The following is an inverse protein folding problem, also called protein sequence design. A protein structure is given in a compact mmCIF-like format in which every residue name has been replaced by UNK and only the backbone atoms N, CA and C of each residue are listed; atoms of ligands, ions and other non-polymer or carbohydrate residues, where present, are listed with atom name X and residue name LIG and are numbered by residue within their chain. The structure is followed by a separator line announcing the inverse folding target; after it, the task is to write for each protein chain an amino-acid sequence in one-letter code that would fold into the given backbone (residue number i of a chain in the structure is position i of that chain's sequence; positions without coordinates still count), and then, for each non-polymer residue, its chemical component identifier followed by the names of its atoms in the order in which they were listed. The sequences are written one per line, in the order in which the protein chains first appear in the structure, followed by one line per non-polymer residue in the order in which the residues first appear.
data_IF_821455053459
#
_entry.id   IF_821455053459
#
_cell.length_a   1.000
_cell.length_b   1.000
_cell.length_c   1.000
_cell.angle_alpha   90.00
_cell.angle_beta   90.00
_cell.angle_gamma   90.00
#
_symmetry.space_group_name_H-M   'P 1'
#
loop_
_entity.id
_entity.type
_entity.pdbx_description
1 polymer ?
#
# COMPACT_ATOMS: atom_id res chain seq x y z
N UNK A 1 6.43 -1.71 -21.25
CA UNK A 1 5.39 -2.25 -20.49
C UNK A 1 5.75 -2.58 -18.56
N UNK A 2 5.15 -0.79 -18.13
CA UNK A 2 5.90 -0.66 -16.84
C UNK A 2 3.84 -1.88 -16.33
N UNK A 3 4.34 -2.98 -15.74
CA UNK A 3 3.48 -3.49 -15.19
C UNK A 3 3.00 -3.03 -13.72
N UNK A 4 1.94 -2.38 -12.90
CA UNK A 4 1.73 -2.16 -11.94
C UNK A 4 0.86 -2.92 -11.37
N UNK A 5 1.06 -3.70 -9.78
CA UNK A 5 0.68 -4.88 -9.16
C UNK A 5 0.12 -4.37 -8.18
N UNK A 6 -1.80 -4.06 -8.25
CA UNK A 6 -2.24 -4.15 -7.09
C UNK A 6 -2.81 -5.37 -6.44
N UNK A 7 -2.28 -5.03 -4.81
CA UNK A 7 -2.69 -6.12 -4.14
C UNK A 7 -4.31 -5.35 -3.13
N UNK A 8 -5.15 -5.92 -3.36
CA UNK A 8 -6.23 -5.51 -2.30
C UNK A 8 -6.96 -6.13 -1.03
N UNK A 9 -6.75 -5.63 -0.11
CA UNK A 9 -7.33 -6.22 1.28
C UNK A 9 -6.25 -7.37 1.98
N UNK A 10 -5.76 -7.53 2.56
CA UNK A 10 -5.11 -8.21 3.20
C UNK A 10 -4.96 -8.40 4.74
N UNK A 11 -5.18 -9.38 5.22
CA UNK A 11 -4.79 -10.00 6.62
C UNK A 11 -3.42 -10.67 6.72
N UNK A 12 -3.00 -9.08 6.59
CA UNK A 12 -1.64 -10.11 7.63
C UNK A 12 -1.62 -10.65 8.98
N UNK A 13 -1.29 -11.71 9.45
CA UNK A 13 -2.08 -12.84 10.41
C UNK A 13 -1.95 -11.71 11.86
N UNK A 14 -1.47 -10.57 11.84
CA UNK A 14 -2.36 -9.16 13.39
C UNK A 14 -2.22 -8.08 12.48
N UNK A 15 -2.49 -8.21 11.07
CA UNK A 15 -2.68 -6.51 10.86
C UNK A 15 -3.74 -6.25 9.82
N UNK A 16 -4.54 -5.50 9.18
CA UNK A 16 -5.57 -5.19 7.77
C UNK A 16 -4.63 -3.89 7.40
N UNK A 17 -4.00 -4.18 5.91
CA UNK A 17 -3.95 -3.29 4.90
C UNK A 17 -4.79 -3.10 3.76
N UNK A 18 -5.19 -1.98 3.99
CA UNK A 18 -6.44 -1.46 2.86
C UNK A 18 -5.39 -1.72 1.30
N UNK A 19 -4.58 -1.26 1.06
CA UNK A 19 -3.70 -1.57 -0.50
C UNK A 19 -2.48 -1.87 -0.21
N UNK A 20 -1.72 -2.71 -1.05
CA UNK A 20 -0.31 -3.14 -1.19
C UNK A 20 -0.17 -2.95 -2.48
N UNK A 21 0.74 -1.63 -2.93
CA UNK A 21 1.69 -1.43 -4.25
C UNK A 21 2.87 -1.64 -4.23
N UNK A 22 3.20 -2.37 -5.64
CA UNK A 22 3.96 -2.37 -5.99
C UNK A 22 4.38 -2.06 -7.30
N UNK A 23 5.81 -1.28 -7.46
CA UNK A 23 6.14 -0.35 -8.75
C UNK A 23 7.81 -0.49 -8.63
N UNK A 24 8.29 -0.66 -9.78
CA UNK A 24 9.86 -1.01 -10.16
C UNK A 24 10.63 0.03 -9.35
N UNK A 25 10.01 1.30 -9.65
CA UNK A 25 11.17 2.61 -8.90
C UNK A 25 10.47 2.79 -7.70
N UNK A 26 9.43 2.27 -7.07
CA UNK A 26 9.08 2.91 -5.58
C UNK A 26 9.17 2.03 -4.72
N UNK A 27 9.26 0.86 -5.05
CA UNK A 27 9.55 -0.34 -4.46
C UNK A 27 8.15 -1.13 -3.97
N UNK A 28 7.43 -1.11 -2.54
CA UNK A 28 6.36 -1.31 -2.09
C UNK A 28 5.73 -0.18 -1.15
N UNK A 29 4.28 0.06 -1.43
CA UNK A 29 3.98 1.16 -0.78
C UNK A 29 2.59 0.39 -0.38
N UNK A 30 2.57 0.77 0.96
CA UNK A 30 1.37 0.62 1.74
C UNK A 30 0.03 1.32 2.50
N UNK A 31 -0.73 1.33 1.95
CA UNK A 31 -1.60 2.25 2.25
C UNK A 31 -2.97 2.06 3.27
N UNK A 32 -2.86 3.05 4.16
CA UNK A 32 -3.89 2.90 4.84
C UNK A 32 -5.10 3.89 4.67
N UNK A 33 -6.36 3.71 4.65
CA UNK A 33 -7.40 4.40 3.75
C UNK A 33 -8.31 5.30 5.26
N UNK A 34 -8.67 6.26 5.69
CA UNK A 34 -9.30 6.70 6.61
C UNK A 34 -10.62 7.76 5.84
N UNK A 35 -11.76 7.61 6.26
CA UNK A 35 -13.04 7.72 5.63
C UNK A 35 -13.52 9.36 6.81
N UNK A 36 -14.66 9.44 6.17
CA UNK A 36 -15.04 10.56 7.11
C UNK A 36 -15.09 10.63 8.50
N UNK A 37 -15.10 11.52 9.32
CA UNK A 37 -14.98 11.53 10.46
C UNK A 37 -14.13 11.18 11.42
N UNK A 38 -12.69 10.95 10.73
CA UNK A 38 -11.76 10.49 11.27
C UNK A 38 -10.85 12.14 11.64
N UNK A 39 -10.62 12.22 12.78
CA UNK A 39 -9.59 13.22 13.35
C UNK A 39 -8.93 13.31 14.20
N UNK A 40 -7.58 14.20 14.52
CA UNK A 40 -7.16 13.74 15.35
C UNK A 40 -7.35 15.36 16.28
N UNK A 41 -7.31 14.96 17.67
CA UNK A 41 -7.13 16.23 19.09
C UNK A 41 -6.45 15.88 20.25
N UNK A 42 -5.71 16.77 20.30
CA UNK A 42 -4.88 16.64 21.32
C UNK A 42 -4.09 15.34 21.31
N UNK A 43 -3.27 15.41 20.14
CA UNK A 43 -2.48 14.20 20.15
C UNK A 43 -3.23 12.93 20.18
N UNK A 44 -4.79 12.82 20.04
CA UNK A 44 -5.20 11.89 20.35
C UNK A 44 -6.25 11.25 18.97
N UNK A 45 -6.09 10.06 18.36
CA UNK A 45 -7.66 9.79 17.44
C UNK A 45 -8.79 9.52 17.45
N UNK A 46 -9.62 10.49 16.54
CA UNK A 46 -11.19 9.69 17.22
C UNK A 46 -11.64 9.28 15.41
N UNK A 47 -12.42 8.21 15.91
CA UNK A 47 -13.98 8.58 14.67
C UNK A 47 -15.14 8.71 15.07
N UNK A 48 -15.38 10.41 14.90
CA UNK A 48 -16.49 10.97 15.49
C UNK A 48 -16.74 11.03 16.93
N UNK A 49 -17.20 10.60 17.81
CA UNK A 49 -16.74 10.57 19.19
C UNK A 49 -16.07 9.03 20.11
N UNK A 50 -15.74 8.29 19.26
CA UNK A 50 -15.28 7.08 19.78
C UNK A 50 -13.70 7.24 19.61
N UNK A 51 -12.48 7.24 20.11
CA UNK A 51 -11.49 7.10 20.44
C UNK A 51 -10.86 5.98 19.42
N UNK A 52 -9.99 5.91 18.37
CA UNK A 52 -9.60 5.24 17.61
C UNK A 52 -7.63 5.24 17.54
N UNK A 53 -7.25 3.69 17.25
CA UNK A 53 -5.72 3.94 16.89
C UNK A 53 -5.05 5.10 15.96
N UNK A 54 -4.12 5.38 15.83
CA UNK A 54 -3.52 6.00 15.05
C UNK A 54 -3.33 5.70 14.16
N UNK A 55 -3.80 6.07 12.91
CA UNK A 55 -3.50 5.69 11.68
C UNK A 55 -1.79 5.51 10.86
N UNK A 56 -1.03 5.81 11.79
CA UNK A 56 0.11 6.47 11.06
C UNK A 56 0.81 5.25 11.70
N UNK A 57 0.41 5.16 13.18
CA UNK A 57 0.85 3.53 14.07
C UNK A 57 0.20 2.40 13.62
N UNK A 58 -0.82 2.64 13.15
CA UNK A 58 -1.34 1.14 12.71
C UNK A 58 -0.41 0.89 10.89
N UNK A 59 -0.76 1.77 10.38
CA UNK A 59 0.09 1.44 8.83
C UNK A 59 1.58 0.66 9.52
N UNK A 60 2.45 1.69 10.19
CA UNK A 60 3.48 1.40 10.73
C UNK A 60 3.75 -0.55 11.58
N UNK A 61 3.00 -0.27 12.10
CA UNK A 61 2.53 -2.03 12.61
C UNK A 61 2.07 -2.76 11.85
N UNK A 62 1.49 -2.34 10.95
CA UNK A 62 1.54 -3.55 9.60
C UNK A 62 2.61 -3.80 8.85
N UNK A 63 3.07 -2.63 8.61
CA UNK A 63 4.74 -2.68 7.47
C UNK A 63 5.81 -3.59 8.35
N UNK A 64 5.95 -3.53 9.60
CA UNK A 64 6.40 -4.21 10.38
C UNK A 64 6.23 -5.71 10.52
N UNK A 65 4.72 -5.79 10.06
CA UNK A 65 4.49 -7.56 9.88
C UNK A 65 4.54 -8.27 8.64
N UNK A 66 4.61 -7.45 7.76
CA UNK A 66 5.14 -7.44 6.48
C UNK A 66 6.73 -7.80 6.45
N UNK A 67 7.12 -7.34 6.82
CA UNK A 67 8.72 -7.57 7.22
C UNK A 67 8.85 -8.24 7.93
N UNK A 68 8.47 -9.18 9.01
CA UNK A 68 8.52 -10.08 9.51
C UNK A 68 8.19 -11.48 8.57
N UNK A 69 6.90 -11.41 8.12
CA UNK A 69 6.36 -12.06 7.44
C UNK A 69 7.06 -12.90 6.02
N UNK A 70 7.68 -11.29 5.04
CA UNK A 70 9.10 -11.61 4.12
C UNK A 70 10.27 -12.30 4.67
N UNK A 71 10.57 -11.86 5.77
CA UNK A 71 12.10 -12.51 6.36
C UNK A 71 11.66 -14.28 6.58
N UNK A 72 10.39 -14.32 6.86
CA UNK A 72 10.09 -15.91 7.52
C UNK A 72 10.08 -16.78 6.45
N UNK A 73 9.45 -16.08 5.34
CA UNK A 73 9.39 -16.96 4.31
C UNK A 73 10.50 -16.59 3.15
N UNK A 74 11.37 -15.90 3.39
CA UNK A 74 12.50 -15.86 2.58
C UNK A 74 13.02 -16.49 1.13
N UNK A 75 13.10 -18.11 1.60
CA UNK A 75 13.28 -19.26 1.35
C UNK A 75 12.81 -19.45 -0.47
N UNK A 76 11.33 -18.81 -0.41
CA UNK A 76 10.28 -18.78 -1.40
C UNK A 76 10.83 -18.14 -2.36
N UNK A 77 11.64 -16.99 -1.99
CA UNK A 77 12.51 -15.86 -3.11
C UNK A 77 14.23 -16.11 -3.68
N UNK A 78 14.11 -17.43 -2.93
CA UNK A 78 15.76 -17.88 -3.30
C UNK A 78 16.26 -18.12 -4.79
N UNK A 79 14.71 -18.37 -5.91
CA UNK A 79 15.37 -18.49 -7.21
C UNK A 79 15.18 -16.58 -7.61
N UNK A 80 15.11 -15.98 -7.06
CA UNK A 80 15.53 -14.83 -7.30
C UNK A 80 16.68 -13.96 -6.78
N UNK A 81 16.24 -13.93 -5.50
CA UNK A 81 17.55 -13.27 -4.60
C UNK A 81 18.02 -14.97 -3.56
N UNK A 82 19.37 -14.29 -3.58
CA UNK A 82 20.47 -15.45 -3.11
C UNK A 82 21.06 -15.14 -2.50
N UNK A 83 21.02 -13.57 -1.90
CA UNK A 83 22.02 -12.78 -0.40
C UNK A 83 20.77 -12.24 0.17
N UNK A 84 21.15 -12.63 1.57
CA UNK A 84 20.05 -12.02 2.49
C UNK A 84 20.26 -10.06 2.60
N UNK A 85 21.38 -9.74 2.09
CA UNK A 85 21.50 -8.25 1.54
C UNK A 85 20.11 -7.75 0.49
N UNK A 86 19.66 -8.74 0.13
CA UNK A 86 19.02 -8.45 -1.17
C UNK A 86 17.49 -8.43 -0.47
N UNK A 87 17.52 -9.35 0.63
CA UNK A 87 16.11 -9.29 1.13
C UNK A 87 15.56 -8.06 2.07
N UNK A 88 17.01 -7.22 2.74
CA UNK A 88 16.81 -6.04 3.14
C UNK A 88 16.71 -4.77 2.38
N UNK A 89 16.90 -4.76 1.17
CA UNK A 89 16.91 -3.94 -0.01
C UNK A 89 15.37 -4.19 -0.02
N UNK A 90 14.81 -5.01 -0.24
CA UNK A 90 13.46 -5.07 0.01
C UNK A 90 12.32 -4.71 0.44
N UNK A 91 12.84 -4.95 1.86
CA UNK A 91 12.16 -4.42 3.00
C UNK A 91 12.42 -3.14 3.51
N UNK A 92 13.59 -2.58 2.94
CA UNK A 92 13.64 -1.17 2.93
C UNK A 92 13.33 -0.66 1.97
N UNK A 93 12.45 -0.73 1.01
CA UNK A 93 11.86 -0.24 0.00
C UNK A 93 10.12 0.02 0.38
N UNK A 94 9.85 -0.89 1.57
CA UNK A 94 8.69 -0.90 1.50
C UNK A 94 8.15 0.22 2.77
N UNK A 95 7.04 1.76 1.88
CA UNK A 95 6.79 2.66 2.26
C UNK A 95 5.70 3.04 2.75
N UNK A 96 5.14 3.33 3.71
CA UNK A 96 3.75 3.39 4.27
C UNK A 96 2.93 5.00 3.99
N UNK A 97 1.94 4.74 4.08
CA UNK A 97 1.11 6.14 3.76
C UNK A 97 -0.55 5.68 4.27
N UNK A 98 -0.82 6.79 4.73
CA UNK A 98 -2.14 7.20 4.93
C UNK A 98 -2.87 8.06 4.25
N UNK A 99 -3.84 7.95 3.44
CA UNK A 99 -4.90 8.35 2.77
C UNK A 99 -6.17 8.97 3.07
N UNK A 100 -6.67 9.78 3.10
CA UNK A 100 -7.63 10.86 3.80
C UNK A 100 -8.22 11.49 1.97
N UNK A 101 -9.29 10.47 1.81
CA UNK A 101 -10.29 10.58 0.28
C UNK A 101 -10.89 12.25 0.22
N UNK A 102 -11.26 12.52 1.68
CA UNK A 102 -12.05 13.67 1.57
C UNK A 102 -11.20 15.24 2.76
N UNK A 103 -10.48 14.96 2.79
CA UNK A 103 -9.53 16.00 3.45
C UNK A 103 -8.88 16.95 2.21
N UNK A 104 -9.25 18.04 1.88
CA UNK A 104 -8.80 18.43 0.57
C UNK A 104 -6.79 18.81 0.56
N UNK A 105 -6.36 19.51 1.35
CA UNK A 105 -4.84 19.29 1.58
C UNK A 105 -4.57 18.73 2.74
N UNK A 106 -3.06 18.67 2.76
CA UNK A 106 -2.58 18.43 4.20
C UNK A 106 -2.48 19.32 4.95
N UNK A 107 -2.95 19.32 6.33
CA UNK A 107 -3.30 20.21 7.69
C UNK A 107 -2.13 19.40 8.70
N UNK A 108 -1.85 20.30 9.39
CA UNK A 108 -1.27 19.44 10.39
C UNK A 108 -1.78 18.34 11.49
N UNK A 109 -2.42 17.51 11.05
CA UNK A 109 -3.58 16.40 11.81
C UNK A 109 -2.86 15.05 12.87
N UNK A 110 -1.59 15.46 13.43
CA UNK A 110 -0.98 14.58 13.88
C UNK A 110 0.60 14.70 14.03
N UNK A 111 1.11 14.12 15.29
CA UNK A 111 2.52 13.96 14.97
C UNK A 111 3.51 13.56 14.59
N UNK A 112 2.63 12.19 14.06
CA UNK A 112 3.54 11.45 12.55
C UNK A 112 3.11 11.93 11.41
N UNK A 113 2.44 12.60 11.06
CA UNK A 113 1.50 13.33 9.62
C UNK A 113 2.78 14.17 9.24
N UNK A 114 2.67 13.85 8.20
CA UNK A 114 3.99 14.76 7.00
C UNK A 114 3.38 14.78 5.96
N UNK A 115 3.46 16.02 4.76
CA UNK A 115 3.51 15.86 3.40
C UNK A 115 3.96 14.59 2.76
N UNK A 116 4.63 13.55 3.37
CA UNK A 116 5.31 12.46 2.53
C UNK A 116 4.73 11.14 2.59
N UNK A 117 3.72 11.20 3.90
CA UNK A 117 3.04 10.02 4.36
C UNK A 117 1.96 9.98 4.12
N UNK A 118 1.02 11.35 3.84
CA UNK A 118 -0.13 11.52 4.04
C UNK A 118 -0.65 11.81 2.63
N UNK A 119 -1.18 11.27 2.07
CA UNK A 119 -2.30 11.48 0.69
C UNK A 119 -3.45 12.24 1.35
N UNK A 120 -3.91 12.96 0.09
CA UNK A 120 -4.81 14.29 0.27
C UNK A 120 -5.71 13.98 -0.86
N UNK A 121 -7.30 14.33 -0.95
CA UNK A 121 -8.02 14.85 -2.10
C UNK A 121 -7.53 15.09 -3.36
N UNK A 122 -6.39 16.44 -3.08
CA UNK A 122 -6.27 16.96 -4.25
C UNK A 122 -4.98 15.90 -4.92
N UNK A 123 -4.44 15.16 -4.31
CA UNK A 123 -3.07 14.54 -4.32
C UNK A 123 -3.48 13.17 -5.63
N UNK A 124 -4.64 12.38 -5.16
CA UNK A 124 -5.73 12.02 -6.22
C UNK A 124 -5.61 11.59 -7.11
N UNK A 125 -5.73 13.33 -8.14
CA UNK A 125 -5.03 13.55 -9.40
C UNK A 125 -4.01 13.33 -10.31
N UNK A 126 -3.08 13.13 -9.23
CA UNK A 126 -1.54 13.05 -9.81
C UNK A 126 -0.75 12.05 -9.11
N UNK A 127 -1.16 10.53 -8.48
CA UNK A 127 -0.72 10.09 -7.43
C UNK A 127 0.78 9.76 -8.11
N UNK A 128 1.29 9.55 -9.38
CA UNK A 128 2.14 9.12 -10.04
C UNK A 128 3.48 10.60 -9.56
N UNK A 129 2.70 12.11 -9.31
CA UNK A 129 3.88 12.95 -8.95
C UNK A 129 4.04 13.07 -7.73
N UNK A 130 2.79 12.43 -6.61
CA UNK A 130 3.13 12.34 -5.50
C UNK A 130 3.96 11.44 -4.96
N UNK A 131 4.37 9.96 -5.42
CA UNK A 131 5.17 8.77 -5.47
C UNK A 131 6.95 9.83 -5.68
N UNK A 132 6.62 10.54 -7.18
CA UNK A 132 7.95 10.79 -7.56
C UNK A 132 8.53 11.41 -6.77
N UNK A 133 7.87 12.78 -6.17
CA UNK A 133 8.29 13.74 -4.70
C UNK A 133 8.40 13.12 -3.50
N UNK A 134 7.82 12.05 -3.31
CA UNK A 134 7.78 11.60 -1.72
C UNK A 134 8.46 10.53 -1.32
N UNK A 135 8.68 9.57 -2.64
CA UNK A 135 8.82 8.07 -2.10
C UNK A 135 10.25 8.29 -2.85
N UNK A 136 11.67 7.92 -2.13
CA UNK A 136 13.20 7.72 -2.57
C UNK A 136 13.13 6.38 -3.68
N UNK A 137 13.14 6.71 -5.21
CA UNK A 137 13.70 5.97 -6.44
C UNK A 137 14.69 5.11 -5.69
N UNK A 138 14.06 3.97 -5.67
CA UNK A 138 14.90 2.55 -5.15
C UNK A 138 14.98 1.91 -6.32
N UNK A 139 15.72 0.51 -6.60
CA UNK A 139 16.54 0.11 -7.37
C UNK A 139 15.25 -1.21 -7.33
N UNK A 140 14.05 -1.71 -7.03
CA UNK A 140 13.26 -2.41 -6.68
C UNK A 140 13.30 -3.35 -7.65
N UNK A 141 12.87 -2.54 -8.97
CA UNK A 141 12.97 -3.57 -10.37
C UNK A 141 14.39 -4.20 -11.10
N UNK A 142 15.67 -4.27 -10.08
CA UNK A 142 16.95 -4.55 -10.59
C UNK A 142 17.01 -6.48 -9.84
N UNK A 143 15.48 -6.72 -9.67
CA UNK A 143 15.63 -8.58 -9.83
C UNK A 143 14.40 -8.44 -10.57
N UNK A 144 14.62 -9.25 -11.72
CA UNK A 144 13.50 -9.36 -12.52
C UNK A 144 12.85 -10.35 -12.36
N UNK A 145 11.35 -10.32 -12.25
CA UNK A 145 10.15 -11.16 -11.78
C UNK A 145 9.83 -10.81 -10.38
N UNK A 146 10.87 -9.90 -9.20
CA UNK A 146 10.17 -9.81 -7.89
C UNK A 146 9.21 -9.50 -7.36
N UNK A 147 8.52 -8.64 -8.48
CA UNK A 147 6.66 -8.69 -8.02
C UNK A 147 6.13 -9.61 -7.81
N UNK A 148 6.31 -10.27 -9.44
CA UNK A 148 5.30 -11.31 -9.29
C UNK A 148 5.24 -12.31 -8.06
N UNK A 149 7.02 -12.27 -7.59
CA UNK A 149 7.42 -13.52 -6.64
C UNK A 149 6.74 -13.07 -5.20
N UNK A 150 6.95 -11.29 -5.06
CA UNK A 150 6.27 -11.11 -3.83
C UNK A 150 4.68 -11.11 -3.38
N UNK A 151 4.07 -11.03 -4.94
CA UNK A 151 2.80 -11.01 -4.81
C UNK A 151 2.25 -12.48 -4.93
N UNK A 152 3.23 -13.98 -5.64
CA UNK A 152 2.95 -14.86 -5.40
C UNK A 152 2.87 -15.64 -3.70
N UNK A 153 4.17 -15.12 -3.07
CA UNK A 153 4.45 -15.25 -1.65
C UNK A 153 3.31 -14.74 -0.71
N UNK A 154 2.45 -13.46 -1.01
CA UNK A 154 1.99 -12.49 0.03
C UNK A 154 0.53 -13.02 0.08
N UNK A 155 0.17 -13.39 -1.53
CA UNK A 155 -1.02 -13.92 -2.14
C UNK A 155 -1.23 -15.25 -2.37
N UNK A 156 -0.72 -16.20 -1.25
CA UNK A 156 -0.14 -17.52 -2.15
C UNK A 156 -1.97 -18.40 -2.60
N UNK A 157 -2.96 -17.63 -2.71
CA UNK A 157 -4.15 -18.80 -2.47
C UNK A 157 -5.22 -17.86 -3.72
N UNK A 158 -4.73 -17.21 -4.01
CA UNK A 158 -5.52 -16.35 -5.66
C UNK A 158 -5.13 -17.48 -6.62
N UNK A 159 -5.77 -18.44 -6.89
CA UNK A 159 -6.33 -19.14 -8.05
C UNK A 159 -6.44 -18.06 -9.26
N UNK A 160 -5.05 -17.90 -10.12
CA UNK A 160 -5.15 -17.07 -11.13
C UNK A 160 -5.13 -17.97 -12.52
N UNK A 161 -6.38 -18.38 -12.77
CA UNK A 161 -7.03 -18.61 -13.74
C UNK A 161 -7.05 -17.46 -14.86
N UNK A 162 -6.64 -17.65 -15.99
CA UNK A 162 -5.95 -16.55 -16.69
C UNK A 162 -6.83 -15.06 -16.79
N UNK A 163 -6.82 -13.82 -16.83
CA UNK A 163 -7.63 -12.70 -17.31
C UNK A 163 -9.04 -12.78 -16.74
N UNK A 164 -9.85 -13.37 -16.66
CA UNK A 164 -11.56 -13.43 -16.65
C UNK A 164 -11.15 -13.56 -15.23
N UNK A 165 -10.20 -14.66 -14.30
CA UNK A 165 -10.21 -14.97 -12.74
C UNK A 165 -9.76 -13.23 -12.27
N UNK A 166 -9.05 -12.37 -12.51
CA UNK A 166 -8.36 -11.16 -12.24
C UNK A 166 -9.47 -9.88 -12.29
N UNK A 167 -10.10 -9.94 -13.34
CA UNK A 167 -11.21 -9.10 -13.11
C UNK A 167 -12.69 -9.41 -12.42
N UNK A 168 -12.76 -10.45 -12.30
CA UNK A 168 -14.17 -11.28 -11.48
C UNK A 168 -13.33 -10.63 -9.94
N UNK A 169 -11.95 -11.66 -8.97
CA UNK A 169 -11.58 -11.29 -8.07
C UNK A 169 -11.23 -9.27 -7.68
N UNK A 170 -10.85 -8.51 -8.60
CA UNK A 170 -11.01 -7.19 -8.96
C UNK A 170 -12.25 -6.81 -8.54
N UNK A 171 -13.18 -6.84 -8.81
CA UNK A 171 -14.83 -6.35 -9.05
C UNK A 171 -15.40 -7.08 -7.67
N UNK A 172 -14.89 -8.43 -7.56
CA UNK A 172 -15.87 -8.73 -5.93
C UNK A 172 -15.38 -7.92 -4.85
N UNK A 173 -13.67 -7.45 -5.10
CA UNK A 173 -13.25 -7.08 -3.60
C UNK A 173 -13.41 -5.46 -3.60
N UNK A 174 -13.72 -5.01 -5.29
CA UNK A 174 -14.56 -3.33 -5.27
C UNK A 174 -15.96 -3.43 -4.45
N UNK A 175 -16.49 -4.60 -5.00
CA UNK A 175 -17.86 -5.05 -4.18
C UNK A 175 -17.93 -4.44 -2.42
N UNK A 176 -17.01 -5.19 -2.33
CA UNK A 176 -16.49 -5.61 -0.87
C UNK A 176 -15.97 -3.96 0.03
N UNK A 177 -15.69 -3.30 -0.99
CA UNK A 177 -14.85 -2.06 -0.35
C UNK A 177 -15.38 -1.02 0.19
N UNK A 178 -15.10 -0.42 1.43
CA UNK A 178 -15.58 0.56 1.48
C UNK A 178 -15.74 1.87 0.55
N UNK A 179 -16.47 3.14 0.07
CA UNK A 179 -16.54 4.46 -0.75
C UNK A 179 -15.03 4.62 -0.65
N UNK A 180 -14.56 5.02 0.86
CA UNK A 180 -13.32 5.79 0.54
C UNK A 180 -12.33 5.06 0.38
N UNK A 181 -12.44 3.39 0.20
CA UNK A 181 -11.57 2.45 -0.51
C UNK A 181 -11.44 2.70 -1.68
N UNK A 182 -13.11 2.69 -2.57
CA UNK A 182 -13.29 2.83 -3.59
C UNK A 182 -12.87 3.64 -4.49
N UNK A 183 -12.68 5.72 -4.11
CA UNK A 183 -12.34 6.48 -4.42
C UNK A 183 -10.58 6.64 -4.66
N UNK A 184 -9.58 5.52 -3.19
CA UNK A 184 -8.25 5.47 -3.76
C UNK A 184 -8.57 4.23 -4.92
N UNK A 185 -8.85 3.63 -4.74
CA UNK A 185 -8.78 2.28 -6.27
C UNK A 185 -9.22 3.07 -7.31
N UNK A 186 -10.31 3.51 -7.38
CA UNK A 186 -10.17 4.46 -8.70
C UNK A 186 -9.08 5.67 -9.30
N UNK A 187 -8.70 6.23 -8.21
CA UNK A 187 -7.58 7.06 -8.86
C UNK A 187 -6.20 6.39 -8.86
N UNK A 188 -5.84 5.03 -8.06
CA UNK A 188 -4.89 3.92 -8.62
C UNK A 188 -5.10 3.75 -10.15
N UNK A 189 -6.12 3.43 -10.31
CA UNK A 189 -6.41 2.72 -11.71
C UNK A 189 -6.64 4.00 -12.99
N UNK A 190 -7.21 5.02 -12.64
CA UNK A 190 -6.87 6.05 -13.65
C UNK A 190 -5.63 6.27 -13.68
N UNK A 191 -4.94 6.42 -12.75
CA UNK A 191 -3.28 6.85 -13.05
C UNK A 191 -2.39 5.62 -13.65
N UNK A 192 -2.94 4.46 -13.48
CA UNK A 192 -2.40 3.46 -14.26
C UNK A 192 -3.28 3.24 -15.72
N UNK A 193 -3.67 4.25 -16.62
CA UNK A 193 -4.39 4.16 -18.08
C UNK A 193 -3.23 4.58 -18.68
N UNK A 194 -2.12 5.57 -18.16
CA UNK A 194 -1.84 6.57 -19.09
C UNK A 194 -0.06 6.49 -19.06
N UNK A 195 0.36 5.52 -18.83
CA UNK A 195 1.67 4.51 -19.03
C UNK A 195 2.24 3.66 -20.11
#
# INVERSE_FOLDING_TARGET
NMQQHIVLHEHVSRGEIDFILTHPYFGIVLIEVKGHGVFCNGGMWFRGEKRTKDPYTQIEDARGNLIEFLYQNKDQFKPIIKEEKEIRAITSSIHTIVAFPYLPDFQNIGMKASKSNTLTQNDFGNLTGFFQKHIPQKQFGEFEGIQDKFREVVLPDINTSPLRGLTKNLMDQMMSSTEEQKVVLNAILENNTYV
#
